data_IF_754298940778
#
_entry.id   IF_754298940778
#
_cell.length_a   1.000
_cell.length_b   1.000
_cell.length_c   1.000
_cell.angle_alpha   90.00
_cell.angle_beta   90.00
_cell.angle_gamma   90.00
#
_symmetry.space_group_name_H-M   'P 1'
#
loop_
_entity.id
_entity.type
_entity.pdbx_description
1 polymer ?
#
# COMPACT_ATOMS: atom_id res chain seq x y z
N UNK A 1 5.80 -11.21 10.88
CA UNK A 1 4.86 -10.21 10.58
C UNK A 1 4.49 -9.97 12.48
N UNK A 2 5.38 -10.43 13.18
CA UNK A 2 5.23 -10.12 14.68
C UNK A 2 5.08 -8.11 14.91
N UNK A 3 5.90 -7.45 14.28
CA UNK A 3 5.95 -6.13 14.28
C UNK A 3 4.53 -5.80 13.96
N UNK A 4 3.88 -6.29 13.38
CA UNK A 4 2.43 -5.74 12.86
C UNK A 4 1.13 -6.05 14.34
N UNK A 5 1.60 -7.25 14.07
CA UNK A 5 1.22 -7.76 15.92
C UNK A 5 1.53 -6.46 17.39
N UNK A 6 2.67 -6.26 16.91
CA UNK A 6 2.80 -5.52 17.88
C UNK A 6 2.61 -3.62 18.19
N UNK A 7 2.33 -3.70 16.44
CA UNK A 7 1.61 -2.01 16.58
C UNK A 7 0.12 -2.18 16.71
N UNK A 8 -0.59 -3.52 16.61
CA UNK A 8 -1.72 -3.41 17.11
C UNK A 8 -1.34 -3.65 18.74
N UNK A 9 -1.38 -4.11 19.18
CA UNK A 9 -0.73 -3.96 20.56
C UNK A 9 -0.81 -2.49 21.05
N UNK A 10 0.02 -2.06 20.69
CA UNK A 10 0.47 -0.62 20.98
C UNK A 10 -0.49 0.51 20.84
N UNK A 11 -1.66 0.13 19.66
CA UNK A 11 -2.59 0.86 19.67
C UNK A 11 -3.94 0.67 20.92
N UNK A 12 -3.80 -0.67 21.07
CA UNK A 12 -5.20 -1.08 21.86
C UNK A 12 -4.27 -0.53 23.54
N UNK A 13 -3.18 -0.36 23.78
CA UNK A 13 -2.29 -0.06 24.83
C UNK A 13 -2.45 1.55 25.00
N UNK A 14 -1.78 2.31 24.36
CA UNK A 14 -1.64 3.38 24.12
C UNK A 14 -2.62 4.63 23.50
N UNK A 15 -3.16 4.20 22.58
CA UNK A 15 -4.21 4.70 21.72
C UNK A 15 -5.61 5.47 22.64
N UNK A 16 -5.34 6.69 22.21
CA UNK A 16 -6.33 7.95 22.68
C UNK A 16 -7.70 8.19 22.18
N UNK A 17 -9.01 8.03 22.85
CA UNK A 17 -9.98 8.38 21.61
C UNK A 17 -10.48 9.32 21.32
N UNK A 18 -10.45 9.02 19.70
CA UNK A 18 -11.04 10.84 19.09
C UNK A 18 -12.24 10.20 18.15
N UNK A 19 -13.08 11.11 17.93
CA UNK A 19 -14.07 11.19 16.97
C UNK A 19 -13.15 10.75 15.44
N UNK A 20 -14.26 10.61 14.50
CA UNK A 20 -13.44 10.68 13.02
C UNK A 20 -15.16 10.73 12.02
N UNK A 21 -14.43 11.40 10.38
CA UNK A 21 -15.42 11.61 9.90
C UNK A 21 -16.62 10.84 9.69
N UNK A 22 -16.22 9.27 9.69
CA UNK A 22 -17.55 8.48 9.92
C UNK A 22 -18.61 8.12 11.31
N UNK A 23 -18.12 9.11 12.26
CA UNK A 23 -18.70 8.57 13.51
C UNK A 23 -18.96 7.61 14.10
N UNK A 24 -17.79 6.86 13.50
CA UNK A 24 -17.50 5.55 14.38
C UNK A 24 -17.16 5.44 15.89
N UNK A 25 -16.24 6.35 15.87
CA UNK A 25 -14.68 6.68 16.71
C UNK A 25 -13.95 5.37 16.31
N UNK A 26 -12.64 6.21 17.16
CA UNK A 26 -11.37 5.94 16.83
C UNK A 26 -10.38 5.83 17.96
N UNK A 27 -9.42 4.64 18.30
CA UNK A 27 -8.54 4.88 19.23
C UNK A 27 -7.18 4.95 18.14
N UNK A 28 -6.36 5.92 18.92
CA UNK A 28 -5.70 5.86 17.90
C UNK A 28 -4.10 6.50 18.56
N UNK A 29 -2.86 6.43 17.97
CA UNK A 29 -1.30 6.52 18.34
C UNK A 29 -0.83 8.01 17.29
N UNK A 30 -0.25 8.48 16.88
CA UNK A 30 0.60 9.02 16.35
C UNK A 30 1.86 8.79 16.21
N UNK A 31 2.27 8.35 15.05
CA UNK A 31 3.74 8.28 14.99
C UNK A 31 4.25 6.43 15.29
N UNK A 32 3.78 5.41 14.13
CA UNK A 32 4.69 4.62 14.36
C UNK A 32 5.37 3.91 12.46
N UNK A 33 6.49 2.88 13.01
CA UNK A 33 7.26 2.79 11.74
C UNK A 33 7.34 1.43 12.22
N UNK A 34 7.42 0.53 10.97
CA UNK A 34 7.67 -0.65 10.99
C UNK A 34 8.64 -1.10 9.76
N UNK A 35 9.50 -2.55 9.73
CA UNK A 35 10.38 -2.91 8.90
C UNK A 35 10.15 -4.32 8.64
N UNK A 36 10.67 -4.03 7.27
CA UNK A 36 10.27 -5.56 6.82
C UNK A 36 11.17 -6.34 5.98
N UNK A 37 12.18 -6.85 6.18
CA UNK A 37 13.30 -7.29 5.18
C UNK A 37 12.72 -8.00 4.23
N UNK A 38 12.48 -7.58 2.94
CA UNK A 38 12.40 -8.80 2.02
C UNK A 38 12.83 -9.96 1.84
N UNK A 39 14.30 -9.78 2.07
CA UNK A 39 14.80 -11.16 1.74
C UNK A 39 14.80 -12.52 2.92
N UNK A 40 13.65 -12.01 3.93
CA UNK A 40 13.48 -13.14 4.75
C UNK A 40 12.01 -13.64 4.16
N UNK A 41 11.45 -13.49 3.21
CA UNK A 41 9.75 -13.99 2.78
C UNK A 41 8.95 -12.61 2.60
N UNK A 42 7.97 -12.53 1.46
CA UNK A 42 7.20 -11.46 1.37
C UNK A 42 6.37 -11.22 3.02
N UNK A 43 5.97 -10.11 3.25
CA UNK A 43 5.56 -9.60 3.73
C UNK A 43 4.06 -9.45 4.18
N UNK A 44 3.55 -10.69 4.45
CA UNK A 44 1.48 -10.85 4.20
C UNK A 44 1.54 -11.18 5.77
N UNK A 45 0.58 -10.15 6.04
CA UNK A 45 -0.33 -10.69 7.38
C UNK A 45 -0.76 -12.26 7.38
N UNK A 46 -0.23 -12.96 7.77
CA UNK A 46 -0.25 -14.38 8.66
C UNK A 46 -1.72 -15.00 9.29
N UNK A 47 -1.92 -13.95 10.11
CA UNK A 47 -2.48 -13.81 11.42
C UNK A 47 -4.47 -13.79 10.84
N UNK A 48 -4.67 -13.64 9.52
CA UNK A 48 -6.02 -13.51 8.99
C UNK A 48 -5.62 -13.77 7.22
N UNK A 49 -6.63 -13.71 7.09
CA UNK A 49 -6.37 -13.45 5.57
C UNK A 49 -6.43 -12.24 4.63
N UNK A 50 -5.47 -12.28 3.73
CA UNK A 50 -5.33 -11.31 3.15
C UNK A 50 -5.93 -11.31 1.81
N UNK A 51 -6.61 -10.91 0.87
CA UNK A 51 -7.37 -10.88 -0.34
C UNK A 51 -6.13 -10.47 -1.49
N UNK A 52 -5.42 -11.33 -1.82
CA UNK A 52 -4.59 -11.23 -3.19
C UNK A 52 -4.72 -10.56 -4.51
N UNK A 53 -6.35 -11.48 -4.84
CA UNK A 53 -6.84 -10.45 -5.84
C UNK A 53 -6.70 -9.11 -5.69
N UNK A 54 -7.38 -8.32 -4.83
CA UNK A 54 -7.24 -7.10 -4.61
C UNK A 54 -6.29 -6.52 -4.31
N UNK A 55 -5.15 -6.61 -3.58
CA UNK A 55 -4.02 -6.21 -3.47
C UNK A 55 -3.34 -5.73 -5.07
N UNK A 56 -3.22 -7.02 -5.37
CA UNK A 56 -2.36 -6.77 -6.94
C UNK A 56 -3.27 -6.07 -7.82
N UNK A 57 -4.55 -6.31 -8.12
CA UNK A 57 -5.48 -5.37 -9.31
C UNK A 57 -5.43 -4.22 -8.94
N UNK A 58 -5.20 -3.73 -7.36
CA UNK A 58 -5.04 -2.59 -6.95
C UNK A 58 -3.69 -1.37 -7.56
N UNK A 59 -2.81 -2.47 -7.02
CA UNK A 59 -1.52 -1.86 -7.64
C UNK A 59 -1.46 -1.55 -9.10
N UNK A 60 -2.04 -2.60 -10.15
CA UNK A 60 -1.99 -2.64 -11.40
C UNK A 60 -2.59 -1.67 -11.66
N UNK A 61 -4.01 -1.12 -11.20
CA UNK A 61 -4.50 -0.35 -11.55
C UNK A 61 -4.14 1.55 -11.20
N UNK A 62 -2.98 1.61 -9.95
CA UNK A 62 -2.84 2.81 -9.50
C UNK A 62 -1.34 2.84 -10.93
N UNK A 63 -0.30 1.67 -11.16
CA UNK A 63 0.19 1.90 -12.40
C UNK A 63 -0.01 2.70 -13.71
N UNK A 64 -1.54 1.73 -13.93
CA UNK A 64 -1.94 2.31 -15.33
C UNK A 64 -2.09 3.65 -15.41
N UNK A 65 -2.61 4.33 -14.13
CA UNK A 65 -2.97 5.86 -14.28
C UNK A 65 -3.89 5.73 -14.22
N UNK A 66 -5.34 4.83 -13.99
CA UNK A 66 -6.64 5.00 -14.25
C UNK A 66 -7.14 5.64 -13.27
N UNK A 67 -7.77 5.98 -12.54
CA UNK A 67 -8.83 6.44 -11.75
C UNK A 67 -10.17 6.26 -11.88
N UNK A 68 -10.34 5.09 -12.89
CA UNK A 68 -12.11 4.73 -13.38
C UNK A 68 -11.71 3.74 -12.82
N UNK A 69 -13.21 2.61 -11.97
CA UNK A 69 -13.50 1.77 -10.96
C UNK A 69 -13.83 0.40 -12.09
N UNK A 70 -14.07 0.90 -13.25
CA UNK A 70 -14.22 -0.35 -13.76
C UNK A 70 -13.53 -1.90 -13.93
N UNK A 71 -11.91 -1.39 -13.94
CA UNK A 71 -10.98 -2.11 -14.66
C UNK A 71 -11.29 -2.79 -13.14
N UNK A 72 -11.09 -2.90 -11.96
CA UNK A 72 -11.24 -3.37 -10.67
C UNK A 72 -12.53 -4.21 -10.29
N UNK A 73 -13.55 -3.35 -11.24
CA UNK A 73 -15.04 -4.03 -10.87
C UNK A 73 -14.90 -5.83 -11.93
N UNK A 74 -14.34 -5.63 -13.18
CA UNK A 74 -14.00 -6.46 -14.19
C UNK A 74 -13.21 -7.85 -13.08
N UNK A 75 -12.50 -7.29 -12.63
CA UNK A 75 -11.72 -8.19 -11.77
C UNK A 75 -12.33 -8.50 -10.26
N UNK A 76 -13.19 -8.60 -10.27
CA UNK A 76 -14.32 -8.56 -8.52
C UNK A 76 -13.80 -7.79 -7.92
N UNK A 77 -12.30 -7.01 -7.62
CA UNK A 77 -12.61 -6.12 -6.80
C UNK A 77 -13.44 -4.73 -6.80
N UNK A 78 -13.73 -5.08 -5.54
CA UNK A 78 -15.15 -3.97 -5.32
C UNK A 78 -14.44 -2.98 -3.77
N UNK A 79 -13.19 -3.09 -3.65
CA UNK A 79 -12.73 -1.82 -2.46
C UNK A 79 -12.55 -0.31 -2.73
N UNK A 80 -12.84 0.06 -3.97
CA UNK A 80 -13.19 1.66 -4.01
C UNK A 80 -14.63 1.96 -4.66
N UNK A 81 -15.18 1.04 -4.79
CA UNK A 81 -17.20 1.42 -5.06
C UNK A 81 -18.01 2.42 -4.34
N UNK A 82 -17.40 2.26 -2.85
CA UNK A 82 -18.28 3.49 -1.56
C UNK A 82 -17.85 5.09 -2.17
N UNK A 83 -16.85 4.69 -3.21
CA UNK A 83 -16.20 6.49 -3.13
C UNK A 83 -16.42 6.74 -4.40
N UNK A 84 -16.39 5.66 -5.67
CA UNK A 84 -16.97 5.98 -6.87
C UNK A 84 -18.33 7.02 -7.47
N UNK A 85 -18.59 7.88 -8.00
CA UNK A 85 -19.67 8.38 -8.72
C UNK A 85 -20.14 7.65 -9.06
N UNK A 86 -21.15 7.83 -10.37
CA UNK A 86 -22.23 6.92 -10.51
C UNK A 86 -21.70 6.55 -11.89
N UNK A 87 -20.56 7.32 -12.39
CA UNK A 87 -19.77 6.65 -13.53
C UNK A 87 -18.79 5.96 -13.39
N UNK A 88 -18.28 5.47 -11.89
CA UNK A 88 -17.31 4.85 -11.85
C UNK A 88 -16.00 5.57 -11.06
N UNK A 89 -15.99 7.46 -11.25
CA UNK A 89 -15.16 7.66 -11.16
C UNK A 89 -14.61 8.27 -10.14
N UNK A 90 -13.31 8.03 -9.60
CA UNK A 90 -12.92 8.97 -8.21
C UNK A 90 -12.14 10.25 -8.62
N UNK A 91 -12.13 10.98 -9.31
CA UNK A 91 -11.32 12.18 -9.28
C UNK A 91 -9.86 11.91 -9.29
N UNK A 92 -8.65 13.03 -9.41
CA UNK A 92 -7.27 12.19 -9.66
C UNK A 92 -7.03 12.07 -8.82
N UNK A 93 -7.11 10.60 -8.23
CA UNK A 93 -6.41 9.96 -7.28
C UNK A 93 -5.56 8.96 -7.64
N UNK A 94 -4.16 8.20 -6.45
CA UNK A 94 -2.95 7.61 -6.77
C UNK A 94 -2.71 7.30 -8.17
N UNK A 95 -3.37 6.29 -9.37
CA UNK A 95 -2.71 6.31 -10.51
C UNK A 95 -2.59 7.59 -11.41
N UNK A 96 -3.43 8.80 -11.37
CA UNK A 96 -3.27 10.26 -12.27
C UNK A 96 -1.97 10.45 -11.45
N UNK A 97 -1.86 10.66 -10.09
CA UNK A 97 -0.95 11.13 -9.64
C UNK A 97 0.64 10.86 -9.70
N UNK A 98 0.53 9.39 -9.59
CA UNK A 98 1.82 8.57 -10.16
C UNK A 98 2.36 8.55 -11.29
N UNK A 99 1.24 8.60 -12.23
CA UNK A 99 1.69 8.16 -13.73
C UNK A 99 1.19 9.37 -14.95
N UNK A 100 0.47 10.53 -14.43
CA UNK A 100 0.09 11.69 -15.14
C UNK A 100 -0.26 13.01 -14.40
N UNK A 101 0.95 12.92 -13.73
CA UNK A 101 0.76 14.43 -12.68
C UNK A 101 0.73 15.55 -13.60
N UNK A 102 0.07 16.72 -13.90
CA UNK A 102 -0.23 18.02 -14.36
C UNK A 102 0.57 18.93 -13.55
N UNK A 103 1.39 19.57 -14.39
CA UNK A 103 2.25 21.10 -13.76
C UNK A 103 1.53 21.94 -14.67
N UNK A 104 1.39 23.65 -13.79
CA UNK A 104 1.23 24.69 -14.25
C UNK A 104 0.92 24.60 -15.78
N UNK A 105 1.65 24.11 -16.27
CA UNK A 105 2.67 25.14 -17.77
C UNK A 105 2.01 23.80 -18.66
N UNK A 106 1.14 22.58 -18.66
CA UNK A 106 0.15 21.34 -19.31
C UNK A 106 1.54 20.47 -19.50
N UNK A 107 2.56 20.43 -18.81
CA UNK A 107 3.45 18.95 -18.51
C UNK A 107 2.55 18.57 -18.00
N UNK A 108 2.76 16.81 -18.62
CA UNK A 108 1.96 16.05 -17.76
C UNK A 108 3.77 15.50 -17.62
N UNK A 109 3.69 14.46 -16.12
CA UNK A 109 5.03 14.24 -15.43
C UNK A 109 4.71 12.93 -14.99
N UNK A 110 5.04 11.67 -15.56
CA UNK A 110 5.43 10.39 -14.60
C UNK A 110 6.29 10.33 -14.12
N UNK A 111 5.67 10.08 -12.78
CA UNK A 111 6.92 10.11 -11.22
C UNK A 111 7.60 8.53 -11.01
N UNK A 112 6.60 7.55 -11.89
CA UNK A 112 7.09 6.24 -11.52
C UNK A 112 8.58 5.99 -12.67
N UNK A 113 8.52 6.40 -13.94
CA UNK A 113 9.57 6.36 -14.78
C UNK A 113 10.46 7.14 -14.61
N UNK A 114 10.12 8.72 -13.79
CA UNK A 114 11.30 9.20 -13.39
C UNK A 114 11.98 8.35 -12.32
N UNK A 115 11.18 7.98 -11.48
CA UNK A 115 11.89 6.93 -9.78
C UNK A 115 12.14 5.97 -11.20
N UNK A 116 12.27 5.35 -12.13
CA UNK A 116 13.20 3.99 -12.51
C UNK A 116 14.70 4.92 -13.29
N UNK A 117 14.41 5.94 -13.59
CA UNK A 117 15.22 6.65 -14.57
C UNK A 117 16.61 7.44 -13.36
N UNK A 118 15.87 7.61 -12.22
CA UNK A 118 16.60 8.01 -11.19
C UNK A 118 17.40 6.57 -10.31
N UNK A 119 16.31 6.08 -10.39
CA UNK A 119 17.34 4.44 -9.32
C UNK A 119 18.21 3.71 -10.68
N UNK A 120 17.87 3.94 -12.21
CA UNK A 120 18.72 3.16 -13.24
C UNK A 120 20.33 4.16 -12.74
N UNK A 121 19.96 5.65 -13.43
CA UNK A 121 21.03 6.30 -14.10
C UNK A 121 21.72 7.22 -12.53
N UNK A 122 21.29 7.51 -11.40
CA UNK A 122 21.48 7.94 -10.20
C UNK A 122 21.38 7.66 -8.86
N UNK A 123 21.20 6.18 -8.59
CA UNK A 123 21.05 5.50 -7.17
C UNK A 123 21.73 6.09 -6.00
N UNK A 124 22.25 7.30 -6.56
CA UNK A 124 22.87 7.82 -4.51
C UNK A 124 21.83 8.93 -4.55
N UNK A 125 20.35 9.08 -5.69
CA UNK A 125 19.84 10.53 -5.29
C UNK A 125 19.11 10.37 -3.93
N UNK A 126 18.98 11.40 -3.49
CA UNK A 126 17.76 11.37 -2.30
C UNK A 126 16.42 11.93 -2.59
N UNK A 127 16.21 12.15 -3.93
CA UNK A 127 15.18 12.66 -4.65
C UNK A 127 14.29 11.43 -5.46
N UNK A 128 14.56 10.27 -5.02
CA UNK A 128 13.51 9.03 -6.30
C UNK A 128 12.36 9.04 -4.86
N UNK A 129 11.20 10.42 -5.16
CA UNK A 129 9.92 10.31 -4.94
C UNK A 129 8.44 10.20 -5.31
N UNK A 130 7.58 9.72 -5.34
CA UNK A 130 6.54 9.38 -5.97
C UNK A 130 5.80 10.24 -4.57
N UNK A 131 4.51 11.23 -4.50
CA UNK A 131 3.86 11.93 -4.22
C UNK A 131 2.37 11.65 -5.05
N UNK A 132 1.62 11.01 -4.45
CA UNK A 132 0.07 11.25 -4.42
C UNK A 132 -0.79 12.34 -3.98
N UNK A 133 0.09 13.05 -2.89
CA UNK A 133 -0.48 14.37 -2.38
C UNK A 133 -0.32 15.24 -3.02
N UNK A 134 -1.02 15.38 -4.28
CA UNK A 134 -1.32 17.24 -4.77
C UNK A 134 -2.30 17.76 -4.04
N UNK A 135 -1.66 18.97 -3.09
CA UNK A 135 -2.26 20.40 -2.68
C UNK A 135 -3.51 20.58 -3.32
N UNK A 136 -3.13 21.14 -4.54
CA UNK A 136 -3.74 21.74 -5.86
C UNK A 136 -5.30 21.10 -6.34
N UNK A 137 -5.03 19.38 -6.14
CA UNK A 137 -6.44 18.56 -6.75
C UNK A 137 -7.04 17.97 -5.43
N UNK A 138 -6.59 18.03 -4.36
CA UNK A 138 -7.13 17.36 -3.13
C UNK A 138 -8.98 16.73 -2.96
N UNK A 139 -9.16 19.02 -3.60
CA UNK A 139 -11.10 19.22 -3.39
C UNK A 139 -11.51 17.76 -4.43
N UNK A 140 -11.24 17.70 -5.49
CA UNK A 140 -11.14 17.10 -6.76
C UNK A 140 -11.56 15.16 -6.18
N UNK A 141 -10.73 15.18 -5.30
CA UNK A 141 -10.47 13.48 -5.24
C UNK A 141 -11.33 13.18 -4.82
N UNK A 142 -12.22 12.30 -4.67
CA UNK A 142 -13.12 11.46 -3.59
C UNK A 142 -12.82 10.87 -2.66
N UNK A 143 -11.63 10.74 -2.02
CA UNK A 143 -10.71 10.49 -0.90
C UNK A 143 -9.51 10.33 -1.05
N UNK A 144 -8.85 11.86 -0.06
CA UNK A 144 -7.71 12.27 -0.28
C UNK A 144 -6.86 10.54 -0.03
N UNK A 145 -5.64 11.17 -0.60
CA UNK A 145 -4.99 10.06 -0.38
C UNK A 145 -4.49 9.54 0.98
N UNK A 146 -4.28 8.57 1.46
CA UNK A 146 -3.88 8.21 2.73
C UNK A 146 -2.35 7.47 2.75
N UNK A 147 -2.51 7.11 1.53
CA UNK A 147 -0.84 6.32 1.44
C UNK A 147 -0.64 8.03 0.61
N UNK A 148 0.35 8.87 1.68
CA UNK A 148 0.68 10.27 1.00
C UNK A 148 2.19 10.35 -0.19
N UNK A 149 2.65 9.68 0.23
CA UNK A 149 4.15 9.89 -0.75
C UNK A 149 5.53 8.59 -0.12
N UNK A 150 6.12 7.75 -1.58
CA UNK A 150 6.81 6.79 -1.02
C UNK A 150 8.21 7.18 -1.65
N UNK A 151 9.61 6.75 -1.03
CA UNK A 151 10.81 6.90 -0.65
C UNK A 151 11.73 5.85 -1.38
N UNK A 152 12.34 5.96 -2.82
CA UNK A 152 13.13 4.62 -2.84
C UNK A 152 14.11 4.71 -2.19
N UNK A 153 15.72 4.56 -2.09
CA UNK A 153 16.59 3.94 -1.44
C UNK A 153 17.33 2.97 -1.79
N UNK A 154 18.85 3.17 -3.03
CA UNK A 154 19.22 1.67 -3.28
C UNK A 154 20.94 2.05 -2.35
N UNK A 155 21.28 0.68 -1.82
CA UNK A 155 22.58 0.46 -1.08
C UNK A 155 22.54 -1.00 -1.57
N UNK A 156 23.76 -1.10 -2.08
CA UNK A 156 24.42 -2.63 -2.27
C UNK A 156 23.84 -3.55 -3.32
N UNK A 157 23.40 -3.17 -4.48
CA UNK A 157 22.77 -3.84 -4.87
C UNK A 157 21.02 -3.70 -4.56
N UNK A 158 20.58 -3.44 -3.69
CA UNK A 158 19.53 -3.61 -3.17
C UNK A 158 18.66 -2.33 -2.82
N UNK A 159 17.19 -2.21 -3.61
CA UNK A 159 16.08 -1.30 -3.39
C UNK A 159 15.33 -1.62 -2.52
N UNK A 160 15.02 -0.39 -1.48
CA UNK A 160 14.54 -0.70 -0.10
C UNK A 160 13.34 0.98 -0.42
N UNK A 161 12.00 0.56 -0.15
CA UNK A 161 11.07 1.64 -0.40
C UNK A 161 10.71 2.04 1.26
N UNK A 162 10.27 3.41 1.65
CA UNK A 162 9.80 3.82 3.02
C UNK A 162 8.48 4.38 2.52
N UNK A 163 7.18 4.32 2.51
CA UNK A 163 6.35 4.64 2.39
C UNK A 163 5.54 5.76 4.01
N UNK A 164 5.20 7.35 3.42
CA UNK A 164 4.26 7.68 4.49
C UNK A 164 2.72 7.56 4.69
N UNK A 165 2.03 6.99 5.04
CA UNK A 165 0.86 6.99 5.69
C UNK A 165 0.08 8.01 6.29
N UNK A 166 -0.61 8.71 6.12
CA UNK A 166 -0.90 10.12 6.81
C UNK A 166 -2.23 9.27 8.05
N UNK A 167 -2.83 8.68 7.38
CA UNK A 167 -4.19 7.99 8.13
C UNK A 167 -3.83 6.79 7.79
N UNK A 168 -4.03 5.55 8.96
CA UNK A 168 -3.80 4.20 8.65
C UNK A 168 -4.54 3.34 9.64
N UNK A 169 -6.02 3.25 9.03
CA UNK A 169 -6.73 2.03 9.29
C UNK A 169 -5.89 0.78 9.52
N UNK A 170 -5.45 0.43 10.76
CA UNK A 170 -4.32 -0.59 11.29
C UNK A 170 -5.12 -2.10 11.00
N UNK A 171 -6.53 -2.60 11.36
CA UNK A 171 -6.97 -3.11 11.06
C UNK A 171 -7.67 -3.70 9.25
N UNK A 172 -8.37 -2.73 8.75
CA UNK A 172 -8.36 -3.27 7.63
C UNK A 172 -7.29 -3.17 6.48
N UNK A 173 -7.03 -1.89 6.81
CA UNK A 173 -5.77 -0.95 5.41
C UNK A 173 -4.49 -1.37 5.31
N UNK A 174 -3.85 -0.85 7.01
CA UNK A 174 -2.51 -1.65 6.88
C UNK A 174 -1.97 -2.55 6.48
N UNK A 175 -2.92 -3.99 6.45
CA UNK A 175 -2.33 -5.06 6.06
C UNK A 175 -2.46 -5.15 4.22
N UNK A 176 -3.05 -4.54 3.45
CA UNK A 176 -3.26 -4.60 2.32
C UNK A 176 -2.29 -3.26 1.76
N UNK A 177 -1.65 -2.29 2.73
CA UNK A 177 -0.79 -1.47 2.08
C UNK A 177 0.68 -1.93 2.50
N UNK A 178 0.85 -2.93 3.47
CA UNK A 178 2.18 -3.78 3.80
C UNK A 178 2.51 -4.35 2.15
N UNK A 179 1.73 -4.78 1.95
CA UNK A 179 1.67 -6.03 0.99
C UNK A 179 1.76 -5.37 -0.57
N UNK A 180 0.83 -4.38 -0.66
CA UNK A 180 0.77 -3.54 -2.10
C UNK A 180 2.44 -3.13 -2.02
N UNK A 181 2.83 -1.85 -0.91
CA UNK A 181 4.34 -1.59 -1.59
C UNK A 181 5.19 -2.44 -1.38
N UNK A 182 5.19 -3.61 -0.28
CA UNK A 182 6.10 -4.57 -0.74
C UNK A 182 6.29 -5.17 -2.15
N UNK A 183 5.04 -5.33 -2.51
CA UNK A 183 4.86 -5.92 -4.16
C UNK A 183 5.40 -4.92 -5.13
N UNK A 184 5.36 -3.71 -5.04
CA UNK A 184 5.97 -2.33 -5.76
C UNK A 184 7.67 -2.23 -5.42
N UNK A 185 7.77 -2.53 -4.34
CA UNK A 185 9.42 -2.49 -3.99
C UNK A 185 9.92 -3.75 -4.89
N UNK A 186 9.53 -4.84 -5.04
CA UNK A 186 9.92 -6.18 -5.43
C UNK A 186 9.71 -5.96 -7.36
N UNK A 187 8.52 -5.30 -7.91
CA UNK A 187 8.32 -4.87 -8.84
C UNK A 187 9.50 -4.19 -9.47
N UNK A 188 9.61 -2.82 -8.69
CA UNK A 188 10.32 -1.51 -8.80
C UNK A 188 12.15 -2.11 -9.26
N UNK A 189 12.48 -3.03 -8.27
CA UNK A 189 14.24 -4.19 -7.75
C UNK A 189 14.42 -4.47 -9.18
N UNK A 190 13.04 -5.70 -9.69
CA UNK A 190 13.08 -6.56 -10.73
C UNK A 190 13.33 -5.22 -11.98
N UNK A 191 12.80 -4.67 -12.77
CA UNK A 191 12.96 -3.55 -13.43
C UNK A 191 14.25 -2.39 -13.33
N UNK A 192 14.56 -2.48 -12.26
CA UNK A 192 15.77 -1.77 -12.41
C UNK A 192 17.07 -3.07 -12.07
N UNK A 193 16.85 -3.67 -12.26
CA UNK A 193 18.26 -5.24 -11.71
C UNK A 193 18.91 -5.19 -11.16
N UNK A 194 18.17 -5.01 -9.85
CA UNK A 194 18.27 -5.10 -8.30
C UNK A 194 17.43 -5.91 -7.85
N UNK A 195 17.81 -6.18 -6.62
CA UNK A 195 17.28 -6.82 -5.11
C UNK A 195 16.54 -6.51 -4.71
N UNK A 196 15.67 -6.99 -4.02
CA UNK A 196 14.88 -5.91 -2.87
C UNK A 196 15.29 -6.03 -1.80
N UNK A 197 15.19 -4.67 -1.28
CA UNK A 197 15.72 -4.66 0.39
C UNK A 197 14.91 -4.82 1.76
N UNK A 198 14.50 -3.38 1.84
CA UNK A 198 13.72 -3.38 3.08
C UNK A 198 12.46 -2.81 2.38
N UNK A 199 10.95 -3.08 3.09
CA UNK A 199 10.29 -2.26 2.88
C UNK A 199 9.75 -0.86 5.14
N UNK A 200 9.55 -0.14 4.45
CA UNK A 200 9.52 0.98 5.67
C UNK A 200 7.96 1.53 5.51
N UNK A 201 7.23 0.81 6.97
CA UNK A 201 6.07 1.75 6.84
C UNK A 201 6.08 2.27 7.71
N UNK A 202 5.45 3.68 7.57
CA UNK A 202 5.55 4.89 8.39
C UNK A 202 3.97 5.12 8.24
N UNK A 203 3.51 5.25 9.69
CA UNK A 203 1.95 5.76 9.89
C UNK A 203 2.43 7.18 10.65
N UNK A 204 1.00 8.34 10.29
CA UNK A 204 1.12 9.41 10.59
C UNK A 204 -0.26 8.64 11.99
N UNK A 205 -1.37 9.00 11.60
CA UNK A 205 -2.59 8.76 12.76
C UNK A 205 -2.49 7.34 12.13
N UNK A 206 -2.30 6.79 13.26
CA UNK A 206 -2.42 5.27 13.15
C UNK A 206 -3.43 4.74 14.23
N UNK A 207 -4.85 4.37 13.75
CA UNK A 207 -5.91 3.99 14.26
C UNK A 207 -6.42 2.43 14.58
N UNK A 208 -7.35 2.46 15.08
CA UNK A 208 -8.51 1.25 15.27
C UNK A 208 -9.67 1.71 15.27
N UNK A 209 -10.82 1.47 14.28
CA UNK A 209 -11.82 1.97 14.66
C UNK A 209 -12.88 1.22 15.78
N UNK A 210 -13.31 2.18 16.50
CA UNK A 210 -14.08 1.46 17.99
C UNK A 210 -14.66 0.09 17.74
N UNK A 211 -15.51 -0.19 16.36
CA UNK A 211 -16.53 -1.67 16.01
C UNK A 211 -14.91 -2.49 15.38
N UNK A 212 -13.97 -1.92 15.63
CA UNK A 212 -12.61 -3.09 15.62
C UNK A 212 -11.64 -3.87 16.55
N UNK A 213 -11.96 -2.99 17.46
CA UNK A 213 -11.01 -3.85 18.86
C UNK A 213 -11.51 -4.53 19.25
N UNK A 214 -12.36 -5.56 19.17
CA UNK A 214 -12.39 -6.92 19.08
C UNK A 214 -12.22 -8.00 18.54
N UNK A 215 -12.09 -7.47 16.82
CA UNK A 215 -10.90 -7.80 16.30
C UNK A 215 -9.69 -8.01 15.52
N UNK A 216 -8.75 -6.67 16.60
CA UNK A 216 -7.82 -6.68 16.82
C UNK A 216 -7.19 -8.13 18.06
N UNK A 217 -8.01 -7.55 18.89
CA UNK A 217 -7.97 -8.67 20.21
C UNK A 217 -7.64 -10.33 20.24
N UNK A 218 -8.72 -10.34 18.69
CA UNK A 218 -8.79 -11.69 18.16
C UNK A 218 -6.93 -12.06 16.96
N UNK A 219 -6.93 -10.97 16.96
CA UNK A 219 -5.51 -10.79 15.86
C UNK A 219 -4.55 -10.77 16.51
N UNK A 220 -4.11 -10.28 17.66
CA UNK A 220 -2.98 -10.39 18.34
C UNK A 220 -2.89 -11.61 19.41
N UNK A 221 -3.76 -12.07 19.39
CA UNK A 221 -4.14 -13.61 20.33
C UNK A 221 -3.27 -14.99 19.32
N UNK A 222 -3.22 -14.95 17.47
CA UNK A 222 -3.01 -15.71 16.96
C UNK A 222 -1.42 -15.29 16.93
N UNK A 223 -1.08 -16.75 16.41
CA UNK A 223 0.79 -17.02 16.04
C UNK A 223 1.18 -16.53 14.99
N UNK A 224 1.56 -16.04 14.22
CA UNK A 224 2.27 -15.58 12.98
C UNK A 224 2.67 -16.58 12.55
N UNK A 225 1.89 -17.63 10.98
CA UNK A 225 2.96 -18.54 10.27
C UNK A 225 3.85 -17.89 9.53
N UNK A 226 4.59 -19.04 8.83
CA UNK A 226 5.80 -18.57 7.67
C UNK A 226 5.34 -17.75 6.98
N UNK A 227 6.02 -16.72 6.30
CA UNK A 227 5.93 -15.95 5.15
C UNK A 227 5.94 -16.84 3.77
N UNK A 228 5.10 -16.05 3.23
CA UNK A 228 4.64 -16.84 1.54
C UNK A 228 6.20 -16.23 0.62
N UNK A 229 6.19 -16.66 -0.12
CA UNK A 229 7.25 -16.55 -0.96
C UNK A 229 6.49 -15.70 -2.46
N UNK A 230 7.01 -14.84 -2.51
CA UNK A 230 6.93 -13.65 -4.20
C UNK A 230 7.55 -14.48 -5.23
N UNK A 231 6.89 -14.45 -6.21
CA UNK A 231 7.46 -14.87 -6.92
C UNK A 231 6.77 -13.96 -8.52
N UNK A 232 7.84 -14.07 -9.46
CA UNK A 232 7.64 -12.53 -10.26
C UNK A 232 7.78 -13.12 -11.47
N UNK A 233 7.40 -12.91 -12.88
CA UNK A 233 7.71 -13.15 -13.77
C UNK A 233 9.05 -12.63 -14.30
N UNK A 234 10.23 -13.19 -14.42
CA UNK A 234 12.00 -13.05 -15.18
C UNK A 234 11.38 -12.21 -15.94
N UNK A 235 10.45 -12.39 -17.37
CA UNK A 235 10.74 -11.99 -18.38
C UNK A 235 10.32 -10.52 -18.53
N UNK A 236 9.63 -10.30 -17.17
CA UNK A 236 9.15 -8.78 -17.80
C UNK A 236 10.21 -7.64 -17.16
N UNK A 237 10.45 -6.94 -17.55
CA UNK A 237 11.33 -5.98 -17.79
C UNK A 237 11.06 -4.60 -17.97
N UNK A 238 9.62 -4.32 -18.12
CA UNK A 238 9.29 -3.15 -17.94
C UNK A 238 8.15 -2.95 -16.94
N UNK A 239 7.33 -1.81 -16.00
CA UNK A 239 6.90 -1.98 -14.72
C UNK A 239 5.49 -1.66 -15.50
N UNK A 240 5.06 -1.45 -16.51
CA UNK A 240 3.73 -1.61 -17.32
C UNK A 240 3.48 -2.77 -18.02
N UNK A 241 4.42 -3.47 -18.27
CA UNK A 241 4.39 -5.55 -18.47
C UNK A 241 3.79 -6.00 -17.63
N UNK A 242 3.30 -5.40 -16.36
CA UNK A 242 3.47 -6.51 -15.08
C UNK A 242 1.49 -6.83 -15.35
N UNK A 243 1.35 -7.83 -15.30
CA UNK A 243 -0.44 -8.24 -15.35
C UNK A 243 -0.42 -9.32 -14.28
N UNK A 244 -1.48 -9.42 -13.59
CA UNK A 244 -2.13 -10.27 -12.60
C UNK A 244 -1.34 -11.69 -12.83
N UNK A 245 -1.21 -12.20 -14.06
CA UNK A 245 -0.51 -13.57 -14.31
C UNK A 245 0.90 -13.28 -14.06
N UNK A 246 1.85 -12.54 -14.22
CA UNK A 246 3.35 -12.31 -14.01
C UNK A 246 3.09 -12.09 -12.51
N UNK A 247 2.22 -12.22 -11.39
CA UNK A 247 2.37 -12.04 -10.14
C UNK A 247 2.05 -13.34 -9.05
N UNK A 248 2.92 -14.08 -8.68
CA UNK A 248 2.56 -15.10 -7.78
C UNK A 248 2.76 -15.47 -6.55
N UNK A 249 1.77 -15.18 -5.72
CA UNK A 249 1.93 -15.93 -3.93
C UNK A 249 1.91 -17.06 -3.79
N UNK A 250 3.07 -17.71 -3.57
CA UNK A 250 3.32 -18.91 -3.15
C UNK A 250 3.09 -19.55 -1.73
N UNK A 251 2.81 -20.56 -1.33
CA UNK A 251 3.08 -21.16 0.07
C UNK A 251 2.37 -19.95 1.46
N UNK A 252 0.85 -19.46 0.71
CA UNK A 252 0.52 -18.34 1.63
C UNK A 252 -0.46 -19.39 2.59
N UNK A 253 0.15 -19.81 3.52
CA UNK A 253 -0.28 -20.38 4.75
C UNK A 253 -1.20 -19.00 6.02
N UNK A 254 -2.39 -19.24 6.50
CA UNK A 254 -2.72 -18.06 7.02
C UNK A 254 -4.20 -18.45 8.13
N UNK A 255 -4.77 -17.44 9.19
CA UNK A 255 -5.06 -18.09 9.77
C UNK A 255 -7.05 -17.46 9.32
N UNK A 256 -8.07 -18.09 9.69
CA UNK A 256 -9.20 -17.37 8.98
C UNK A 256 -9.25 -16.53 8.96
N UNK A 257 -10.37 -15.65 7.93
CA UNK A 257 -10.61 -14.31 7.79
C UNK A 257 -11.05 -13.45 9.58
N UNK A 258 -11.35 -12.63 9.81
CA UNK A 258 -11.74 -11.76 10.77
C UNK A 258 -12.35 -10.67 10.00
N UNK A 259 -13.92 -10.97 10.30
CA UNK A 259 -14.50 -9.78 9.01
C UNK A 259 -14.65 -8.83 10.00
N UNK A 260 -15.04 -7.61 9.69
CA UNK A 260 -15.08 -6.47 10.09
C UNK A 260 -15.97 -5.08 9.02
N UNK A 261 -16.87 -4.68 9.74
CA UNK A 261 -17.50 -3.44 9.07
C UNK A 261 -16.46 -2.88 8.65
N UNK A 262 -16.28 -2.32 7.45
CA UNK A 262 -16.26 -0.89 6.99
C UNK A 262 -16.46 0.35 8.07
N UNK A 263 -15.80 1.55 7.65
CA UNK A 263 -16.20 2.63 8.46
C UNK A 263 -16.12 3.88 7.10
N UNK A 264 -17.15 4.63 6.61
CA UNK A 264 -17.53 5.34 5.68
C UNK A 264 -17.55 6.66 6.00
#
# INVERSE_FOLDING_TARGET
MQQYLDFLRRILAEGEQKGDRTGTGTISVFGHQMRFNLSNGFPAVTTKKVHWPSVIHELLWFLSGDTNVSYLQENNVRIWNEWADEDGNLGPVYGKQWRKWEADDGTVIDQIENAIELIKNNPNSRRIIVSAWNVGELDEMALMPCHAFFQFYVNDGRLSCQLYQRSADAFLGVPFNISSYSLLTCMMAQVCDLEPGEFVWTGGDCHLYLNHLNQAREQIARVPLELPILRLDPDVKSIDDFSFESIEIMNYNHHPHIPAPISI
#
